data_IF_006631262917
#
_entry.id   IF_006631262917
#
_cell.length_a   1.000
_cell.length_b   1.000
_cell.length_c   1.000
_cell.angle_alpha   90.00
_cell.angle_beta   90.00
_cell.angle_gamma   90.00
#
_symmetry.space_group_name_H-M   'P 1'
#
loop_
_entity.id
_entity.type
_entity.pdbx_description
1 polymer ?
#
# COMPACT_ATOMS: atom_id res chain seq x y z
N UNK A 1 -54.61 -2.73 21.10
CA UNK A 1 -52.45 -3.00 20.67
C UNK A 1 -52.10 -2.01 21.55
N UNK A 2 -50.79 -1.52 22.00
CA UNK A 2 -50.26 -0.84 23.06
C UNK A 2 -49.69 0.15 22.69
N UNK A 3 -49.40 1.56 22.69
CA UNK A 3 -48.67 2.29 22.82
C UNK A 3 -47.27 2.15 22.12
N UNK A 4 -46.96 1.24 23.03
CA UNK A 4 -45.55 0.61 23.11
C UNK A 4 -45.23 0.43 22.01
N UNK A 5 -45.64 -0.54 21.47
CA UNK A 5 -45.29 -0.98 20.44
C UNK A 5 -45.36 0.16 18.66
N UNK A 6 -45.69 1.40 18.45
CA UNK A 6 -45.69 2.28 17.53
C UNK A 6 -44.38 3.10 18.23
N UNK A 7 -44.21 3.22 19.17
CA UNK A 7 -42.99 3.70 20.28
C UNK A 7 -41.97 2.97 19.68
N UNK A 8 -41.76 1.96 19.88
CA UNK A 8 -40.60 0.86 19.00
C UNK A 8 -40.40 1.03 17.61
N UNK A 9 -41.86 1.05 16.74
CA UNK A 9 -41.60 1.29 15.45
C UNK A 9 -41.05 2.67 15.07
N UNK A 10 -41.35 3.50 15.94
CA UNK A 10 -40.93 4.97 15.79
C UNK A 10 -39.52 5.40 15.61
N UNK A 11 -39.00 4.54 16.83
CA UNK A 11 -37.71 4.68 17.14
C UNK A 11 -36.54 3.71 16.31
N UNK A 12 -36.96 2.74 15.81
CA UNK A 12 -36.07 1.73 14.55
C UNK A 12 -35.97 2.37 13.66
N UNK A 13 -36.98 3.20 13.00
CA UNK A 13 -37.42 3.61 11.74
C UNK A 13 -36.76 5.16 12.09
N UNK A 14 -36.61 5.89 12.51
CA UNK A 14 -35.24 6.97 12.77
C UNK A 14 -33.98 6.01 13.19
N UNK A 15 -33.44 5.01 14.08
CA UNK A 15 -32.21 4.63 13.80
C UNK A 15 -31.94 3.96 12.30
N UNK A 16 -33.23 3.38 11.64
CA UNK A 16 -32.67 3.07 9.80
C UNK A 16 -32.33 4.22 8.83
N UNK A 17 -33.07 5.51 9.30
CA UNK A 17 -33.05 6.89 8.40
C UNK A 17 -31.29 7.53 9.00
N UNK A 18 -30.97 7.30 10.00
CA UNK A 18 -29.56 7.71 10.67
C UNK A 18 -28.36 6.56 9.88
N UNK A 19 -28.74 5.18 9.90
CA UNK A 19 -27.65 4.20 9.76
C UNK A 19 -28.04 4.31 7.97
N UNK A 20 -29.03 5.15 7.42
CA UNK A 20 -28.79 5.08 5.68
C UNK A 20 -28.16 6.16 5.73
N UNK A 21 -27.96 7.52 5.97
CA UNK A 21 -27.63 8.53 6.32
C UNK A 21 -25.50 8.29 6.04
N UNK A 22 -25.17 7.16 7.20
CA UNK A 22 -23.97 6.99 6.98
C UNK A 22 -23.48 5.56 6.16
N UNK A 23 -24.39 5.06 5.29
CA UNK A 23 -23.50 4.42 4.40
C UNK A 23 -23.34 5.14 3.07
N UNK A 24 -23.52 6.31 3.30
CA UNK A 24 -23.71 7.12 1.85
C UNK A 24 -21.71 7.63 2.06
N UNK A 25 -21.35 7.95 3.22
CA UNK A 25 -20.16 8.36 3.79
C UNK A 25 -19.30 7.56 3.86
N UNK A 26 -19.48 5.84 3.81
CA UNK A 26 -18.84 4.35 3.46
C UNK A 26 -17.99 4.48 2.43
N UNK A 27 -19.22 4.86 1.38
CA UNK A 27 -18.43 4.00 -0.05
C UNK A 27 -17.19 5.53 -0.23
N UNK A 28 -17.82 6.74 -0.02
CA UNK A 28 -16.54 8.19 -0.43
C UNK A 28 -15.37 8.09 0.86
N UNK A 29 -15.32 7.33 1.81
CA UNK A 29 -14.29 7.38 2.52
C UNK A 29 -13.33 5.88 2.03
N UNK A 30 -14.05 5.01 1.19
CA UNK A 30 -13.24 3.53 0.76
C UNK A 30 -12.87 4.55 -0.33
N UNK A 31 -13.29 5.17 -1.09
CA UNK A 31 -12.68 5.54 -2.39
C UNK A 31 -11.52 6.59 -2.08
N UNK A 32 -11.33 7.51 -1.31
CA UNK A 32 -10.68 8.55 -0.61
C UNK A 32 -9.48 8.21 0.15
N UNK A 33 -9.76 7.08 0.85
CA UNK A 33 -8.67 5.87 1.28
C UNK A 33 -8.16 5.26 0.47
N UNK A 34 -8.20 4.51 -0.64
CA UNK A 34 -7.53 3.93 -1.74
C UNK A 34 -7.01 5.17 -2.16
N UNK A 35 -7.62 6.07 -2.70
CA UNK A 35 -6.67 7.25 -3.64
C UNK A 35 -5.28 7.76 -3.09
N UNK A 36 -5.76 8.33 -1.30
CA UNK A 36 -4.67 8.03 -0.14
C UNK A 36 -3.61 6.81 -0.29
N UNK A 37 -4.25 5.73 -0.49
CA UNK A 37 -3.03 4.65 -0.18
C UNK A 37 -2.38 4.78 -1.47
N UNK A 38 -2.98 4.80 -2.72
CA UNK A 38 -2.12 4.70 -3.62
C UNK A 38 -1.09 5.94 -4.33
N UNK A 39 -1.37 7.04 -3.62
CA UNK A 39 -0.48 8.43 -3.94
C UNK A 39 0.52 8.23 -2.93
N UNK A 40 0.20 7.89 -1.46
CA UNK A 40 1.35 7.17 -0.65
C UNK A 40 2.29 5.93 -1.22
N UNK A 41 1.70 5.05 -1.81
CA UNK A 41 2.55 4.02 -2.24
C UNK A 41 3.47 4.83 -3.88
N UNK A 42 2.86 5.57 -4.67
CA UNK A 42 3.51 6.25 -5.19
C UNK A 42 4.41 7.14 -4.85
N UNK A 43 4.68 7.73 -3.97
CA UNK A 43 5.15 8.68 -3.27
C UNK A 43 6.63 7.22 -2.49
N UNK A 44 6.07 6.70 -2.15
CA UNK A 44 6.92 5.53 -1.05
C UNK A 44 7.62 4.66 -1.97
N UNK A 45 7.22 4.72 -3.52
CA UNK A 45 8.40 3.95 -4.68
C UNK A 45 9.70 4.46 -4.31
N UNK A 46 10.31 3.86 -3.08
CA UNK A 46 11.54 3.87 -3.16
C UNK A 46 12.34 4.20 -4.65
N UNK A 47 12.60 5.35 -4.64
CA UNK A 47 13.65 5.91 -5.72
C UNK A 47 14.39 4.91 -6.07
N UNK A 48 13.66 4.56 -7.32
CA UNK A 48 14.23 3.21 -8.29
C UNK A 48 15.73 3.46 -8.46
N UNK A 49 16.62 3.50 -7.60
CA UNK A 49 18.14 3.75 -7.57
C UNK A 49 18.48 2.85 -8.84
N UNK A 50 19.28 3.54 -10.06
CA UNK A 50 19.27 2.37 -11.24
C UNK A 50 20.33 1.68 -10.62
N UNK A 51 19.59 0.35 -10.48
CA UNK A 51 20.48 -0.56 -10.02
C UNK A 51 22.05 -0.83 -11.21
N UNK A 52 22.59 -1.46 -11.11
CA UNK A 52 23.71 -1.95 -11.98
C UNK A 52 23.56 -3.66 -12.13
N UNK A 53 23.79 -3.44 -13.44
CA UNK A 53 23.64 -5.22 -14.32
C UNK A 53 24.96 -5.55 -13.89
N UNK A 54 25.37 -7.18 -14.42
CA UNK A 54 26.09 -7.86 -14.66
C UNK A 54 27.36 -7.24 -15.07
N UNK A 55 28.66 -6.77 -14.48
CA UNK A 55 29.97 -6.40 -15.06
C UNK A 55 29.69 -4.58 -15.43
N UNK A 56 28.62 -4.20 -14.83
CA UNK A 56 27.97 -2.54 -14.43
C UNK A 56 29.37 -2.14 -13.43
N UNK A 57 30.09 -1.16 -13.41
CA UNK A 57 30.83 -0.73 -12.51
C UNK A 57 30.30 -0.29 -10.74
N UNK A 58 30.87 -0.66 -9.82
CA UNK A 58 30.01 -0.43 -8.67
C UNK A 58 31.12 -0.18 -7.64
N UNK A 59 30.77 0.54 -6.28
CA UNK A 59 31.43 1.19 -5.32
C UNK A 59 30.83 0.27 -3.90
N UNK A 60 29.86 0.44 -4.23
CA UNK A 60 29.12 -0.94 -3.45
C UNK A 60 28.18 -1.66 -4.08
N UNK A 61 27.81 -2.74 -2.85
CA UNK A 61 27.23 -3.98 -3.41
C UNK A 61 25.67 -3.47 -3.58
N UNK A 62 24.90 -2.76 -2.92
CA UNK A 62 24.18 -1.59 -2.68
C UNK A 62 23.72 -1.10 -4.63
N UNK A 63 25.07 -0.90 -4.80
CA UNK A 63 25.03 -0.09 -6.49
C UNK A 63 24.12 -1.54 -7.12
N UNK A 64 24.30 -2.85 -7.22
CA UNK A 64 24.24 -3.79 -8.11
C UNK A 64 22.73 -4.14 -7.53
N UNK A 65 22.15 -4.76 -8.99
CA UNK A 65 20.90 -5.28 -9.05
C UNK A 65 20.27 -6.64 -7.95
N UNK A 66 19.48 -6.72 -7.87
CA UNK A 66 18.93 -8.24 -7.25
C UNK A 66 19.92 -9.71 -7.76
N UNK A 67 20.36 -10.41 -7.14
CA UNK A 67 21.46 -11.67 -7.30
C UNK A 67 22.84 -10.89 -7.76
N UNK A 68 23.06 -9.72 -7.50
CA UNK A 68 24.50 -9.11 -8.07
C UNK A 68 25.13 -8.74 -6.70
N UNK A 69 26.47 -8.68 -6.54
CA UNK A 69 27.46 -8.33 -5.74
C UNK A 69 28.49 -7.61 -6.08
N UNK A 70 29.06 -6.63 -5.80
CA UNK A 70 30.21 -5.63 -6.15
C UNK A 70 31.34 -6.26 -5.75
N UNK A 71 32.19 -6.74 -6.74
CA UNK A 71 33.40 -7.28 -6.54
C UNK A 71 34.35 -6.55 -6.74
N UNK A 72 35.06 -6.40 -5.62
CA UNK A 72 35.68 -4.73 -4.95
C UNK A 72 37.22 -4.79 -5.17
N UNK A 73 37.60 -5.97 -5.38
CA UNK A 73 39.03 -5.88 -6.64
C UNK A 73 38.81 -5.07 -8.02
N UNK A 74 37.97 -5.43 -8.60
CA UNK A 74 37.56 -5.50 -9.96
C UNK A 74 36.47 -3.72 -10.57
N UNK A 75 35.67 -3.79 -9.24
CA UNK A 75 34.88 -2.81 -8.89
C UNK A 75 33.72 -2.90 -10.14
N UNK A 76 33.20 -4.16 -10.14
CA UNK A 76 32.16 -4.47 -11.23
C UNK A 76 31.00 -5.45 -10.60
N UNK A 77 29.70 -5.51 -10.86
CA UNK A 77 28.92 -6.64 -10.38
C UNK A 77 28.75 -7.59 -11.35
N UNK A 78 28.74 -9.09 -10.06
CA UNK A 78 29.05 -9.86 -10.29
C UNK A 78 27.66 -11.00 -9.65
N UNK A 79 27.39 -11.87 -10.02
CA UNK A 79 26.40 -12.89 -9.47
C UNK A 79 27.19 -12.89 -7.44
N UNK A 80 25.99 -13.29 -7.40
CA UNK A 80 26.44 -12.96 -5.38
C UNK A 80 25.53 -14.53 -4.86
N UNK A 81 25.17 -15.21 -5.34
CA UNK A 81 24.32 -16.20 -5.38
C UNK A 81 23.36 -16.21 -4.46
N UNK A 82 22.85 -15.72 -4.42
CA UNK A 82 21.74 -15.28 -3.56
C UNK A 82 20.39 -15.57 -4.38
N UNK A 83 19.93 -16.22 -4.87
CA UNK A 83 18.96 -16.63 -5.79
C UNK A 83 17.47 -17.36 -4.63
N UNK A 84 17.91 -17.08 -3.49
CA UNK A 84 16.74 -17.51 -2.27
C UNK A 84 16.60 -16.48 -1.13
N UNK A 85 15.79 -16.12 -1.32
CA UNK A 85 15.00 -15.64 0.19
C UNK A 85 13.48 -15.07 -0.32
#
# INVERSE_FOLDING_TARGET
MKTSVFAAILGLALFAVLCSGSELQEKDLKETLLSAIMETALEAQPEERECRYLFGGCKTTSDCCKHLGCKFRDKYCAWDFTFSK
#
